data_IF_816049175953
#
_entry.id   IF_816049175953
#
_cell.length_a   1.000
_cell.length_b   1.000
_cell.length_c   1.000
_cell.angle_alpha   90.00
_cell.angle_beta   90.00
_cell.angle_gamma   90.00
#
_symmetry.space_group_name_H-M   'P 1'
#
loop_
_entity.id
_entity.type
_entity.pdbx_description
1 polymer ?
#
# COMPACT_ATOMS: atom_id res chain seq x y z
N UNK A 1 -29.20 45.16 -9.54
CA UNK A 1 -28.30 46.62 -9.84
C UNK A 1 -26.80 46.27 -8.94
N UNK A 2 -25.60 45.46 -8.87
CA UNK A 2 -24.35 45.95 -8.33
C UNK A 2 -23.89 44.76 -9.03
N UNK A 3 -23.24 44.60 -10.06
CA UNK A 3 -22.46 44.19 -10.58
C UNK A 3 -21.35 44.16 -10.52
N UNK A 4 -20.52 43.98 -9.29
CA UNK A 4 -19.18 44.03 -8.73
C UNK A 4 -18.49 43.30 -9.83
N UNK A 5 -17.80 43.98 -11.01
CA UNK A 5 -16.35 43.64 -11.28
C UNK A 5 -15.67 43.53 -10.61
N UNK A 6 -15.06 42.30 -9.98
CA UNK A 6 -14.28 42.11 -9.18
C UNK A 6 -13.11 41.60 -10.59
N UNK A 7 -12.98 42.85 -11.51
CA UNK A 7 -11.34 42.20 -12.50
C UNK A 7 -10.66 41.05 -11.46
N UNK A 8 -10.18 39.54 -12.11
CA UNK A 8 -9.67 38.99 -11.55
C UNK A 8 -8.41 39.20 -11.33
N UNK A 9 -8.32 39.89 -9.90
CA UNK A 9 -7.11 39.65 -9.39
C UNK A 9 -6.11 38.10 -9.09
N UNK A 10 -5.03 38.07 -10.29
CA UNK A 10 -4.28 37.01 -10.98
C UNK A 10 -4.65 36.10 -9.59
N UNK A 11 -4.99 34.83 -9.83
CA UNK A 11 -4.89 33.85 -9.03
C UNK A 11 -3.04 33.37 -8.46
N UNK A 12 -3.35 34.27 -6.70
CA UNK A 12 -1.71 33.96 -6.45
C UNK A 12 -2.17 31.92 -6.11
N UNK A 13 -0.74 31.67 -7.23
CA UNK A 13 -0.79 30.11 -6.87
C UNK A 13 0.33 30.15 -5.63
N UNK A 14 0.41 29.06 -4.21
CA UNK A 14 0.57 29.20 -3.50
C UNK A 14 2.00 28.49 -4.06
N UNK A 15 3.22 28.64 -3.98
CA UNK A 15 4.31 27.67 -4.18
C UNK A 15 5.45 28.01 -3.35
N UNK A 16 5.70 26.73 -2.25
CA UNK A 16 6.74 26.78 -1.27
C UNK A 16 8.10 26.67 -2.25
N UNK A 17 9.13 27.70 -3.00
CA UNK A 17 10.54 27.42 -2.63
C UNK A 17 11.27 27.09 -1.57
N UNK A 18 12.05 26.33 -1.49
CA UNK A 18 12.76 25.80 -0.79
C UNK A 18 13.80 26.40 0.14
N UNK A 19 14.61 25.86 -1.43
CA UNK A 19 15.76 26.44 -1.46
C UNK A 19 16.10 27.00 -2.78
N UNK A 20 17.01 27.75 -3.29
CA UNK A 20 17.74 28.31 -4.89
C UNK A 20 18.96 28.84 -4.28
N UNK A 21 20.05 28.54 -5.35
CA UNK A 21 21.03 29.23 -5.50
C UNK A 21 21.67 29.35 -6.84
N UNK A 22 22.61 29.76 -7.55
CA UNK A 22 23.13 29.68 -8.71
C UNK A 22 24.35 29.70 -9.03
N UNK A 23 25.54 28.74 -9.26
CA UNK A 23 26.50 28.28 -10.15
C UNK A 23 26.76 28.54 -11.31
N UNK A 24 28.01 28.99 -11.51
CA UNK A 24 29.08 29.32 -10.53
C UNK A 24 29.24 30.81 -9.88
N UNK A 25 28.36 31.87 -10.21
CA UNK A 25 28.08 33.11 -9.76
C UNK A 25 26.91 32.83 -8.91
N UNK A 26 27.03 33.35 -7.55
CA UNK A 26 26.00 33.85 -6.46
C UNK A 26 24.57 34.44 -7.20
N UNK A 27 23.62 34.48 -6.56
CA UNK A 27 22.50 35.07 -6.71
C UNK A 27 22.52 36.79 -6.15
N UNK A 28 22.26 37.10 -7.38
CA UNK A 28 22.25 38.67 -6.92
C UNK A 28 21.14 39.37 -6.32
N UNK A 29 21.00 40.14 -5.17
CA UNK A 29 20.24 39.99 -3.98
C UNK A 29 20.80 42.17 -3.89
N UNK A 30 19.59 42.65 -4.66
CA UNK A 30 19.89 44.16 -4.85
C UNK A 30 18.10 44.44 -4.39
N UNK A 31 18.50 45.43 -3.93
CA UNK A 31 17.19 46.51 -3.76
C UNK A 31 15.77 45.47 -3.56
N UNK A 32 15.61 44.31 -2.76
CA UNK A 32 14.31 43.75 -3.14
C UNK A 32 14.05 42.72 -4.17
N UNK A 33 15.18 42.83 -4.93
CA UNK A 33 15.17 41.83 -6.35
C UNK A 33 16.25 40.70 -6.19
N UNK A 34 15.72 39.82 -7.07
CA UNK A 34 16.87 38.35 -6.71
C UNK A 34 16.49 38.43 -8.61
N UNK A 35 17.77 38.30 -8.93
CA UNK A 35 18.91 37.71 -10.18
C UNK A 35 19.26 36.35 -9.96
N UNK A 36 19.54 36.16 -11.06
CA UNK A 36 20.39 34.91 -11.43
C UNK A 36 21.11 35.60 -12.90
N UNK A 37 22.26 35.69 -12.24
CA UNK A 37 24.00 36.03 -13.17
C UNK A 37 23.42 35.26 -14.68
N UNK A 38 23.88 35.61 -15.56
CA UNK A 38 24.08 35.30 -16.64
C UNK A 38 24.85 34.82 -17.27
N UNK A 39 24.71 33.33 -17.72
CA UNK A 39 25.42 32.26 -17.96
C UNK A 39 25.93 31.29 -16.65
N UNK A 40 24.84 31.62 -15.54
CA UNK A 40 24.81 30.80 -14.07
C UNK A 40 23.57 29.58 -14.40
N UNK A 41 23.52 28.51 -13.67
CA UNK A 41 22.72 28.08 -13.83
C UNK A 41 22.21 28.26 -12.15
N UNK A 42 20.50 28.36 -12.41
CA UNK A 42 19.83 28.19 -10.95
C UNK A 42 19.67 26.86 -10.99
N UNK A 43 19.78 26.21 -9.27
CA UNK A 43 19.07 25.53 -8.79
C UNK A 43 18.32 25.94 -7.63
N UNK A 44 17.03 24.44 -7.86
CA UNK A 44 15.91 24.98 -7.21
C UNK A 44 15.56 23.40 -6.72
N UNK A 45 15.77 23.27 -5.42
CA UNK A 45 15.19 22.60 -4.62
C UNK A 45 14.20 21.91 -3.65
N UNK A 46 13.73 20.95 -3.61
CA UNK A 46 12.26 20.99 -2.77
C UNK A 46 13.10 19.34 -1.77
N UNK A 47 12.63 19.78 -0.21
CA UNK A 47 13.02 19.09 1.10
C UNK A 47 11.66 17.88 1.18
N UNK A 48 12.38 16.45 0.95
CA UNK A 48 11.31 15.66 1.36
C UNK A 48 11.15 14.92 2.51
N UNK A 49 10.92 14.72 3.54
CA UNK A 49 10.69 14.05 4.83
C UNK A 49 9.89 12.60 4.91
N UNK A 50 9.55 12.74 3.84
CA UNK A 50 8.58 11.38 3.63
C UNK A 50 9.17 10.26 2.93
N UNK A 51 8.45 9.13 2.47
CA UNK A 51 9.16 8.11 2.09
C UNK A 51 9.27 8.18 0.52
N UNK A 52 10.24 7.78 -0.16
CA UNK A 52 10.77 8.18 -1.56
C UNK A 52 9.90 7.57 -2.75
N UNK A 53 9.94 6.38 -2.34
CA UNK A 53 8.71 5.67 -2.93
C UNK A 53 7.25 6.01 -3.02
N UNK A 54 6.93 7.29 -2.83
CA UNK A 54 5.84 7.94 -2.70
C UNK A 54 5.68 8.86 -3.62
N UNK A 55 7.60 9.45 -3.72
CA UNK A 55 7.71 10.82 -4.42
C UNK A 55 8.07 10.14 -5.95
N UNK A 56 7.69 10.98 -7.38
CA UNK A 56 8.15 10.54 -8.45
C UNK A 56 9.03 11.19 -8.91
N UNK A 57 10.23 10.48 -10.00
CA UNK A 57 11.52 11.04 -9.96
C UNK A 57 11.31 12.53 -10.51
N UNK A 58 12.03 13.17 -10.39
CA UNK A 58 12.76 14.55 -10.48
C UNK A 58 11.68 14.85 -12.22
N UNK A 59 12.69 14.01 -13.07
CA UNK A 59 12.32 14.17 -14.40
C UNK A 59 10.53 14.04 -15.03
N UNK A 60 9.92 13.61 -13.92
CA UNK A 60 8.53 13.45 -14.03
C UNK A 60 7.96 14.38 -12.80
N UNK A 61 8.29 14.68 -12.13
CA UNK A 61 8.01 15.78 -10.81
C UNK A 61 7.20 16.99 -11.11
N UNK A 62 5.90 17.39 -11.51
CA UNK A 62 5.15 18.36 -11.45
C UNK A 62 5.21 19.48 -10.26
N UNK A 63 5.51 19.20 -9.45
CA UNK A 63 5.91 19.96 -8.57
C UNK A 63 7.28 20.66 -8.22
N UNK A 64 8.39 19.88 -8.83
CA UNK A 64 9.70 20.59 -8.98
C UNK A 64 9.81 21.31 -10.04
N UNK A 65 9.30 21.06 -11.03
CA UNK A 65 9.60 21.29 -12.41
C UNK A 65 8.01 22.87 -12.54
N UNK A 66 7.53 22.89 -12.07
CA UNK A 66 6.86 24.10 -11.18
C UNK A 66 7.68 25.22 -10.24
N UNK A 67 8.05 24.51 -9.67
CA UNK A 67 9.35 25.46 -8.72
C UNK A 67 10.12 25.70 -9.59
N UNK A 68 10.94 25.38 -10.02
CA UNK A 68 11.80 25.46 -11.40
C UNK A 68 11.22 26.52 -12.60
N UNK A 69 10.09 26.46 -13.03
CA UNK A 69 9.68 27.45 -13.69
C UNK A 69 9.58 28.85 -13.12
N UNK A 70 8.77 28.98 -12.04
CA UNK A 70 8.51 29.67 -11.09
C UNK A 70 9.92 30.53 -10.38
N UNK A 71 11.10 29.75 -9.86
CA UNK A 71 12.63 30.42 -9.81
C UNK A 71 12.56 31.13 -11.21
N UNK A 72 12.83 30.16 -12.18
CA UNK A 72 13.12 30.90 -13.47
C UNK A 72 12.79 32.50 -13.68
N UNK A 73 11.39 32.53 -13.56
CA UNK A 73 10.57 34.09 -13.45
C UNK A 73 11.07 34.88 -12.85
N UNK A 74 11.20 34.42 -11.69
CA UNK A 74 11.37 35.52 -10.75
C UNK A 74 12.59 35.92 -10.70
N UNK A 75 14.00 34.71 -10.68
CA UNK A 75 15.21 35.43 -10.94
C UNK A 75 15.99 35.64 -12.05
N UNK A 76 15.10 35.30 -13.44
CA UNK A 76 15.67 35.45 -14.77
C UNK A 76 16.24 34.62 -15.13
N UNK A 77 16.26 33.54 -14.74
CA UNK A 77 17.51 32.45 -14.98
C UNK A 77 17.20 31.71 -16.39
N UNK A 78 18.19 31.45 -17.26
CA UNK A 78 17.89 30.83 -18.81
C UNK A 78 17.96 29.33 -18.33
N UNK A 79 18.87 28.90 -17.20
CA UNK A 79 18.80 27.56 -17.37
C UNK A 79 18.56 27.48 -15.74
N UNK A 80 18.14 26.67 -15.48
CA UNK A 80 17.29 25.74 -14.08
C UNK A 80 17.58 24.18 -13.73
N UNK A 81 18.67 24.11 -12.71
CA UNK A 81 18.10 22.40 -12.62
C UNK A 81 17.51 22.14 -11.22
N UNK A 82 15.80 21.52 -11.33
CA UNK A 82 15.20 21.07 -10.35
C UNK A 82 15.89 19.47 -9.49
N UNK A 83 15.74 19.76 -8.06
CA UNK A 83 16.25 18.50 -7.58
C UNK A 83 15.23 18.31 -6.45
N UNK A 84 15.14 17.34 -5.72
CA UNK A 84 14.16 16.68 -4.60
C UNK A 84 15.07 16.16 -3.74
N UNK A 85 15.49 16.72 -2.53
CA UNK A 85 16.69 16.21 -1.45
C UNK A 85 15.65 15.22 -0.51
N UNK A 86 15.83 14.17 0.04
CA UNK A 86 15.58 13.15 1.17
C UNK A 86 16.46 13.43 2.39
N UNK A 87 15.38 14.20 3.28
CA UNK A 87 16.40 13.82 4.61
C UNK A 87 16.26 12.82 5.27
N UNK A 88 15.78 11.68 5.24
CA UNK A 88 15.36 10.23 6.22
C UNK A 88 16.85 9.28 5.53
N UNK A 89 16.88 8.93 4.43
CA UNK A 89 17.03 7.98 3.68
C UNK A 89 18.96 7.87 3.36
N UNK A 90 20.15 7.46 4.14
CA UNK A 90 21.47 7.28 3.53
C UNK A 90 22.22 8.84 4.03
N UNK A 91 21.74 9.97 4.61
CA UNK A 91 21.87 11.20 4.40
C UNK A 91 22.11 11.92 3.37
N UNK A 92 21.02 12.26 3.13
CA UNK A 92 21.26 13.38 1.83
C UNK A 92 20.83 13.07 0.38
N UNK A 93 20.40 11.80 0.11
CA UNK A 93 20.43 11.29 -1.63
C UNK A 93 19.77 12.74 -2.14
N UNK A 94 20.06 12.95 -3.06
CA UNK A 94 19.86 13.88 -4.15
C UNK A 94 19.25 13.09 -5.24
N UNK A 95 17.81 13.62 -5.76
CA UNK A 95 17.31 13.40 -7.44
C UNK A 95 16.84 14.94 -7.88
N UNK A 96 18.16 14.44 -8.86
CA UNK A 96 18.44 15.61 -9.64
C UNK A 96 18.00 15.28 -11.09
N UNK A 97 17.53 16.12 -11.97
CA UNK A 97 17.56 16.47 -13.48
C UNK A 97 18.40 16.06 -14.03
N UNK A 98 19.23 15.63 -14.87
CA UNK A 98 20.15 15.09 -15.81
C UNK A 98 21.05 16.41 -16.65
N UNK A 99 19.57 17.18 -16.95
CA UNK A 99 20.11 18.26 -17.87
C UNK A 99 19.54 19.54 -17.21
N UNK A 100 19.79 20.57 -17.15
CA UNK A 100 19.23 21.86 -16.54
C UNK A 100 18.18 21.95 -17.75
N UNK A 101 16.70 22.51 -17.37
CA UNK A 101 16.20 22.80 -17.84
C UNK A 101 15.97 24.08 -19.08
N UNK A 102 16.10 24.51 -19.64
CA UNK A 102 16.30 25.60 -20.44
C UNK A 102 15.01 26.41 -21.00
N UNK A 103 15.11 27.28 -21.73
CA UNK A 103 13.77 28.37 -22.08
C UNK A 103 12.52 27.33 -22.65
N UNK A 104 13.08 26.09 -23.62
CA UNK A 104 12.29 25.55 -24.53
C UNK A 104 11.42 24.80 -23.33
N UNK A 105 12.19 23.72 -22.69
CA UNK A 105 11.50 23.19 -21.67
C UNK A 105 10.46 24.00 -20.53
N UNK A 106 10.93 24.75 -19.88
CA UNK A 106 10.24 25.75 -19.31
C UNK A 106 8.70 26.16 -19.64
N UNK A 107 8.91 26.70 -20.92
CA UNK A 107 7.74 27.28 -21.83
C UNK A 107 7.09 25.62 -22.07
N UNK A 108 6.87 24.96 -22.85
CA UNK A 108 6.33 23.49 -22.46
C UNK A 108 5.66 23.02 -21.16
N UNK A 109 6.29 23.13 -19.86
CA UNK A 109 5.60 23.25 -19.04
C UNK A 109 4.85 24.54 -18.36
N UNK A 110 5.13 25.53 -18.58
CA UNK A 110 4.03 26.27 -18.23
C UNK A 110 2.78 26.39 -19.10
N UNK A 111 3.17 25.71 -20.26
CA UNK A 111 1.48 25.40 -21.23
C UNK A 111 1.09 24.45 -20.61
N UNK A 112 1.07 23.35 -20.20
CA UNK A 112 0.85 22.24 -19.68
C UNK A 112 0.79 22.49 -17.75
N UNK A 113 0.99 23.69 -17.50
CA UNK A 113 0.25 24.40 -16.28
C UNK A 113 -0.80 25.10 -16.81
N UNK A 114 -0.90 25.86 -17.26
CA UNK A 114 -1.83 26.54 -17.77
C UNK A 114 -3.10 25.85 -18.36
N UNK A 115 -2.70 24.33 -19.37
CA UNK A 115 -3.80 23.49 -19.57
C UNK A 115 -4.40 22.58 -18.03
N UNK A 116 -3.83 22.19 -17.16
CA UNK A 116 -4.24 22.04 -16.14
C UNK A 116 -4.94 23.05 -15.15
N UNK A 117 -4.65 24.03 -14.87
CA UNK A 117 -5.38 25.01 -14.50
C UNK A 117 -7.00 25.40 -14.98
N UNK A 118 -6.46 25.40 -16.29
CA UNK A 118 -8.16 25.42 -17.41
C UNK A 118 -9.07 24.38 -16.79
N UNK A 119 -8.41 23.35 -17.11
CA UNK A 119 -9.10 21.69 -16.73
C UNK A 119 -9.68 21.89 -15.44
N UNK A 120 -9.35 22.19 -14.48
CA UNK A 120 -9.47 22.48 -13.03
C UNK A 120 -10.59 23.28 -12.91
N UNK A 121 -10.79 24.39 -13.24
CA UNK A 121 -11.69 25.58 -13.60
C UNK A 121 -12.94 25.02 -14.41
N UNK A 122 -12.90 23.94 -15.69
CA UNK A 122 -13.97 23.72 -16.19
C UNK A 122 -14.25 22.48 -15.12
N UNK A 123 -13.69 21.82 -14.82
CA UNK A 123 -14.15 20.83 -13.75
C UNK A 123 -15.24 21.33 -12.93
N UNK A 124 -14.53 22.47 -11.89
CA UNK A 124 -15.20 22.93 -11.07
C UNK A 124 -16.39 23.76 -11.46
N UNK A 125 -16.43 24.17 -12.85
CA UNK A 125 -17.52 24.52 -12.88
C UNK A 125 -19.12 23.69 -13.51
N UNK A 126 -18.42 22.33 -14.06
CA UNK A 126 -18.83 21.27 -14.54
C UNK A 126 -18.66 19.87 -13.83
N UNK A 127 -18.94 19.97 -12.91
CA UNK A 127 -18.19 18.63 -11.67
C UNK A 127 -18.53 17.36 -12.40
N UNK A 128 -19.49 16.83 -13.36
CA UNK A 128 -20.11 16.05 -14.21
C UNK A 128 -18.79 15.32 -15.17
N UNK A 129 -18.13 16.48 -15.81
CA UNK A 129 -17.12 16.38 -16.44
C UNK A 129 -15.76 15.47 -16.13
N UNK A 130 -15.73 15.50 -14.66
CA UNK A 130 -14.68 15.25 -13.20
C UNK A 130 -14.23 13.90 -13.79
N UNK A 131 -13.32 13.11 -14.97
CA UNK A 131 -13.30 11.72 -14.84
C UNK A 131 -11.96 11.69 -13.83
N UNK A 132 -12.84 10.98 -12.63
CA UNK A 132 -11.76 10.42 -11.77
C UNK A 132 -11.24 9.41 -12.14
N UNK A 133 -9.76 9.77 -12.05
CA UNK A 133 -8.60 8.12 -12.11
C UNK A 133 -8.24 7.74 -10.66
N UNK A 134 -7.83 6.32 -10.19
CA UNK A 134 -7.03 6.04 -9.17
C UNK A 134 -5.75 6.50 -10.07
N UNK A 135 -5.15 6.36 -8.73
CA UNK A 135 -3.71 6.64 -8.71
C UNK A 135 -3.17 6.64 -7.26
N UNK A 136 -1.41 6.67 -6.96
CA UNK A 136 -0.83 6.41 -5.93
C UNK A 136 -1.59 6.99 -4.55
N UNK A 137 -1.86 8.47 -4.69
CA UNK A 137 -2.52 9.64 -3.96
C UNK A 137 -3.90 8.74 -3.25
N UNK A 138 -4.58 7.40 -3.95
CA UNK A 138 -5.21 7.10 -3.40
C UNK A 138 -5.59 6.23 -2.36
N UNK A 139 -4.23 5.87 -1.92
CA UNK A 139 -3.94 5.42 -0.46
C UNK A 139 -4.28 6.46 0.63
N UNK A 140 -3.95 7.52 0.40
CA UNK A 140 -3.91 8.79 1.55
C UNK A 140 -5.10 9.90 1.28
N UNK A 141 -5.98 9.42 0.46
CA UNK A 141 -7.10 10.65 0.54
C UNK A 141 -7.82 10.32 1.29
N UNK A 142 -7.92 11.37 2.33
CA UNK A 142 -9.40 11.48 3.35
C UNK A 142 -10.70 11.13 2.39
N UNK A 143 -10.89 11.78 1.61
CA UNK A 143 -12.09 11.91 0.22
C UNK A 143 -12.83 10.08 0.12
N UNK A 144 -11.38 9.21 0.26
CA UNK A 144 -11.80 7.70 -0.63
C UNK A 144 -12.85 7.37 -0.33
N UNK A 145 -13.44 7.67 0.87
CA UNK A 145 -14.67 6.69 1.42
C UNK A 145 -16.04 6.66 0.48
N UNK A 146 -15.46 7.96 -0.18
CA UNK A 146 -16.78 8.38 -0.70
C UNK A 146 -16.48 8.87 -2.47
N UNK A 147 -15.81 8.52 -2.18
CA UNK A 147 -15.02 8.33 -4.09
C UNK A 147 -15.35 7.50 -5.01
N UNK A 148 -16.13 7.94 -5.94
CA UNK A 148 -16.91 6.75 -7.41
C UNK A 148 -15.52 6.24 -8.09
N UNK A 149 -14.83 6.83 -8.15
CA UNK A 149 -13.40 5.67 -8.60
C UNK A 149 -13.39 4.74 -7.67
N UNK A 150 -13.83 4.86 -6.46
CA UNK A 150 -13.44 3.87 -5.27
C UNK A 150 -14.35 2.74 -5.93
N UNK A 151 -15.37 3.31 -5.75
CA UNK A 151 -16.24 2.20 -5.96
C UNK A 151 -16.28 1.44 -7.29
N UNK A 152 -16.09 2.14 -8.58
CA UNK A 152 -15.95 1.55 -9.71
C UNK A 152 -14.13 0.05 -9.29
N UNK A 153 -13.31 0.35 -8.69
CA UNK A 153 -12.43 -0.38 -8.04
C UNK A 153 -13.21 -1.93 -7.96
N UNK A 154 -13.99 -1.36 -6.78
CA UNK A 154 -14.74 -2.80 -6.67
C UNK A 154 -15.71 -3.76 -7.48
N UNK A 155 -16.21 -3.04 -8.10
CA UNK A 155 -17.15 -3.53 -9.38
C UNK A 155 -15.55 -4.58 -10.67
N UNK A 156 -14.85 -3.15 -10.88
CA UNK A 156 -13.82 -3.99 -11.74
C UNK A 156 -12.80 -5.19 -11.10
N UNK A 157 -12.63 -5.08 -9.95
CA UNK A 157 -12.00 -6.41 -9.09
C UNK A 157 -13.09 -7.40 -8.79
N UNK A 158 -14.37 -7.56 -9.50
CA UNK A 158 -15.53 -9.04 -9.32
C UNK A 158 -14.94 -9.23 -10.49
N UNK A 159 -15.46 -8.46 -11.66
CA UNK A 159 -15.06 -8.77 -12.92
C UNK A 159 -13.65 -9.26 -13.55
N UNK A 160 -12.46 -8.73 -12.70
CA UNK A 160 -11.10 -9.39 -13.19
C UNK A 160 -10.99 -10.52 -12.16
N UNK A 161 -11.74 -10.79 -11.32
CA UNK A 161 -11.63 -12.14 -10.00
C UNK A 161 -12.37 -13.13 -11.44
N UNK A 162 -13.53 -12.92 -11.88
CA UNK A 162 -14.27 -13.90 -12.33
C UNK A 162 -13.48 -14.41 -13.63
N UNK A 163 -12.89 -13.35 -14.46
CA UNK A 163 -11.89 -13.70 -15.43
C UNK A 163 -11.11 -14.75 -15.34
N UNK A 164 -10.35 -14.13 -13.80
CA UNK A 164 -9.27 -14.98 -13.43
C UNK A 164 -9.41 -16.61 -12.75
N UNK A 165 -11.45 -16.57 -13.22
CA UNK A 165 -11.82 -17.67 -12.08
C UNK A 165 -12.22 -18.95 -13.43
N UNK A 166 -12.63 -18.43 -14.47
CA UNK A 166 -12.86 -18.94 -15.61
C UNK A 166 -12.17 -19.98 -16.05
N UNK A 167 -12.38 -21.21 -16.89
CA UNK A 167 -11.78 -22.66 -17.08
C UNK A 167 -11.17 -22.38 -18.03
N UNK A 168 -11.71 -21.36 -18.94
CA UNK A 168 -10.88 -21.30 -20.58
C UNK A 168 -10.42 -19.55 -20.58
N UNK A 169 -9.27 -19.04 -19.94
CA UNK A 169 -8.63 -17.74 -20.52
C UNK A 169 -7.72 -18.30 -21.36
N UNK A 170 -8.50 -18.56 -22.86
CA UNK A 170 -7.51 -18.24 -24.06
C UNK A 170 -7.77 -16.99 -24.14
N UNK A 171 -6.18 -16.43 -23.29
CA UNK A 171 -6.07 -15.16 -24.13
C UNK A 171 -6.10 -14.71 -25.43
N UNK A 172 -7.29 -13.76 -25.32
CA UNK A 172 -7.68 -13.02 -26.69
C UNK A 172 -6.07 -12.59 -27.70
N UNK A 173 -6.14 -12.80 -28.36
CA UNK A 173 -4.87 -12.43 -29.62
C UNK A 173 -5.20 -11.28 -29.65
N UNK A 174 -6.75 -10.64 -29.36
CA UNK A 174 -6.90 -9.44 -30.17
C UNK A 174 -6.69 -8.58 -29.46
N UNK A 175 -5.34 -7.59 -30.06
CA UNK A 175 -4.65 -6.27 -29.42
C UNK A 175 -5.65 -5.18 -29.40
N UNK A 176 -6.77 -5.05 -29.87
CA UNK A 176 -7.52 -3.83 -30.25
C UNK A 176 -8.81 -3.85 -29.45
N UNK A 177 -9.07 -4.85 -28.65
CA UNK A 177 -10.27 -4.95 -27.61
C UNK A 177 -9.59 -4.36 -26.56
N UNK A 178 -9.29 -2.92 -26.27
CA UNK A 178 -9.29 -2.07 -25.12
C UNK A 178 -8.08 -2.72 -24.77
N UNK A 179 -6.82 -1.41 -24.10
CA UNK A 179 -5.83 -2.01 -23.30
C UNK A 179 -6.84 -2.18 -21.60
N UNK A 180 -7.10 -3.35 -21.42
CA UNK A 180 -7.15 -3.81 -19.81
C UNK A 180 -5.87 -4.59 -19.85
N UNK A 181 -5.26 -3.84 -18.70
CA UNK A 181 -3.78 -4.32 -17.99
C UNK A 181 -4.50 -5.29 -17.84
N UNK A 182 -3.69 -6.42 -17.79
CA UNK A 182 -4.03 -7.97 -17.81
C UNK A 182 -4.65 -7.92 -16.65
N UNK A 183 -5.27 -8.50 -16.15
CA UNK A 183 -6.35 -9.12 -15.28
C UNK A 183 -5.31 -8.76 -13.63
N UNK A 184 -4.50 -9.84 -13.81
CA UNK A 184 -3.33 -10.17 -13.21
C UNK A 184 -2.84 -8.91 -12.84
N UNK A 185 -2.25 -8.22 -13.50
CA UNK A 185 -1.39 -7.01 -13.32
C UNK A 185 -2.35 -6.00 -12.41
N UNK A 186 -3.52 -5.87 -13.01
CA UNK A 186 -4.56 -4.94 -12.32
C UNK A 186 -4.70 -5.15 -10.88
N UNK A 187 -4.96 -6.70 -10.91
CA UNK A 187 -5.43 -6.86 -9.44
C UNK A 187 -4.28 -6.72 -8.82
N UNK A 188 -3.27 -7.40 -9.04
CA UNK A 188 -1.41 -6.72 -8.19
C UNK A 188 -1.62 -5.53 -7.35
N UNK A 189 -2.03 -4.77 -8.74
CA UNK A 189 -1.75 -3.58 -8.42
C UNK A 189 -2.72 -2.77 -7.41
N UNK A 190 -3.88 -3.26 -7.25
CA UNK A 190 -4.74 -2.58 -6.12
C UNK A 190 -4.92 -2.93 -5.34
N UNK A 191 -4.19 -5.01 -4.93
CA UNK A 191 -4.20 -5.95 -3.57
C UNK A 191 -4.02 -4.45 -2.22
N UNK A 192 -2.92 -4.21 -2.51
CA UNK A 192 -2.62 -3.28 -1.12
C UNK A 192 -3.44 -2.15 -1.20
N UNK A 193 -4.55 -1.73 -1.95
CA UNK A 193 -5.48 -0.78 -1.62
C UNK A 193 -6.75 -1.62 -0.99
N UNK A 194 -6.89 -2.90 -1.73
CA UNK A 194 -8.12 -3.87 -1.17
C UNK A 194 -7.55 -3.89 0.11
N UNK A 195 -6.35 -4.55 0.49
CA UNK A 195 -5.87 -4.64 2.19
C UNK A 195 -5.99 -3.76 3.01
N UNK A 196 -5.80 -2.23 2.50
CA UNK A 196 -5.54 -1.08 3.27
C UNK A 196 -7.09 -0.75 3.51
N UNK A 197 -8.46 -1.22 2.98
CA UNK A 197 -9.47 -0.86 2.74
C UNK A 197 -9.87 -1.87 3.60
N UNK A 198 -9.82 -3.03 3.66
CA UNK A 198 -10.68 -4.28 4.62
C UNK A 198 -9.94 -4.31 5.55
N UNK A 199 -8.83 -3.64 5.90
CA UNK A 199 -8.21 -3.46 7.66
C UNK A 199 -8.67 -1.76 7.92
N UNK A 200 -9.29 -0.89 7.14
CA UNK A 200 -9.43 -0.23 7.48
C UNK A 200 -11.30 -0.29 8.17
N UNK A 201 -11.76 -1.18 7.50
CA UNK A 201 -13.30 -1.44 7.35
C UNK A 201 -13.02 -2.34 8.72
N UNK A 202 -12.53 -3.34 9.07
CA UNK A 202 -12.34 -3.85 9.88
C UNK A 202 -12.37 -3.15 11.96
N UNK A 203 -11.36 -2.16 11.43
CA UNK A 203 -10.82 -0.90 12.59
C UNK A 203 -11.97 -0.54 12.79
N UNK A 204 -13.29 0.27 11.35
CA UNK A 204 -14.30 0.99 11.96
C UNK A 204 -15.49 0.11 12.13
N UNK A 205 -15.53 -1.61 12.34
CA UNK A 205 -16.41 -2.65 12.97
C UNK A 205 -15.74 -2.33 14.13
N UNK A 206 -14.56 -2.98 14.59
CA UNK A 206 -14.00 -2.92 15.91
C UNK A 206 -14.61 -2.22 16.91
N UNK A 207 -14.45 -0.56 16.59
CA UNK A 207 -15.19 0.99 17.31
C UNK A 207 -16.59 0.93 17.22
N UNK A 208 -17.19 0.55 16.69
CA UNK A 208 -18.64 0.71 16.71
C UNK A 208 -18.73 -0.57 17.33
N UNK A 209 -18.62 -1.94 17.37
CA UNK A 209 -18.65 -3.09 18.24
C UNK A 209 -18.16 -2.38 20.05
N UNK A 210 -17.10 -2.04 20.04
CA UNK A 210 -16.74 -1.64 21.79
C UNK A 210 -17.90 -0.63 22.16
N UNK A 211 -18.16 0.12 21.38
CA UNK A 211 -18.94 0.97 21.31
C UNK A 211 -20.36 0.33 21.75
N UNK A 212 -20.96 -0.12 21.26
CA UNK A 212 -22.21 -0.51 20.80
C UNK A 212 -22.90 -1.97 21.11
N UNK A 213 -21.93 -3.20 21.41
CA UNK A 213 -21.54 -4.30 21.24
C UNK A 213 -21.79 -4.90 20.27
N UNK A 214 -21.84 -6.17 20.03
CA UNK A 214 -21.66 -7.15 19.03
C UNK A 214 -22.91 -6.93 17.80
N UNK A 215 -22.39 -7.00 16.07
CA UNK A 215 -23.22 -7.24 15.27
C UNK A 215 -24.05 -8.32 15.46
N UNK A 216 -25.62 -8.10 14.89
CA UNK A 216 -26.39 -9.43 14.42
C UNK A 216 -26.30 -9.14 12.94
N UNK A 217 -25.85 -10.34 12.13
CA UNK A 217 -25.56 -10.57 10.86
C UNK A 217 -26.53 -11.34 10.13
N UNK A 218 -27.08 -11.49 10.78
CA UNK A 218 -28.66 -12.75 10.92
C UNK A 218 -28.07 -14.32 10.71
N UNK A 219 -28.89 -15.23 10.74
CA UNK A 219 -28.59 -17.13 10.69
C UNK A 219 -27.96 -17.22 11.58
N UNK A 220 -28.61 -16.65 13.18
CA UNK A 220 -27.34 -16.79 14.13
C UNK A 220 -26.48 -16.60 14.33
N UNK A 221 -25.37 -16.01 13.18
CA UNK A 221 -24.40 -15.43 13.27
C UNK A 221 -24.40 -14.15 13.94
N UNK A 222 -23.19 -13.56 14.68
CA UNK A 222 -23.02 -12.26 14.93
C UNK A 222 -21.38 -12.13 14.64
N UNK A 223 -20.89 -10.51 14.73
CA UNK A 223 -19.92 -10.11 14.25
C UNK A 223 -19.30 -9.05 15.77
N UNK A 224 -17.98 -9.72 16.34
CA UNK A 224 -17.53 -9.09 17.64
C UNK A 224 -16.85 -9.79 17.99
N UNK A 225 -16.28 -9.46 19.47
CA UNK A 225 -15.49 -10.21 20.16
C UNK A 225 -15.83 -11.27 20.45
N UNK A 226 -15.03 -12.50 20.75
CA UNK A 226 -15.48 -14.15 20.75
C UNK A 226 -13.91 -14.45 21.31
N UNK A 227 -13.91 -15.21 22.54
CA UNK A 227 -13.26 -15.88 22.83
C UNK A 227 -13.02 -16.85 21.43
N UNK A 228 -11.18 -17.14 21.85
CA UNK A 228 -10.75 -18.38 20.48
C UNK A 228 -9.47 -18.98 21.62
N UNK A 229 -10.00 -20.15 21.67
CA UNK A 229 -8.91 -20.87 22.40
C UNK A 229 -7.66 -21.49 20.80
N UNK A 230 -6.20 -20.57 22.02
CA UNK A 230 -5.34 -20.92 20.63
C UNK A 230 -4.32 -22.06 21.54
N UNK A 231 -3.70 -23.36 20.98
CA UNK A 231 -3.01 -23.94 21.33
C UNK A 231 -1.82 -23.70 20.58
N UNK A 232 -0.68 -23.88 21.20
CA UNK A 232 0.76 -23.16 20.73
C UNK A 232 1.40 -24.08 21.17
N UNK A 233 2.21 -24.88 20.95
CA UNK A 233 3.62 -26.03 20.69
C UNK A 233 4.98 -25.18 20.96
N UNK A 234 5.38 -25.09 22.15
CA UNK A 234 6.72 -24.72 22.90
C UNK A 234 7.93 -25.74 22.17
N UNK A 235 8.41 -25.10 21.31
CA UNK A 235 9.51 -26.11 20.33
C UNK A 235 10.41 -26.53 21.47
N UNK A 236 11.07 -25.89 22.32
CA UNK A 236 11.97 -26.87 23.80
C UNK A 236 11.61 -27.60 24.22
N UNK A 237 10.21 -27.70 24.27
CA UNK A 237 9.43 -29.13 25.08
C UNK A 237 9.20 -30.10 24.54
N UNK A 238 8.63 -29.73 23.04
CA UNK A 238 8.17 -30.80 21.67
C UNK A 238 9.25 -31.23 21.15
N UNK A 239 10.50 -30.51 21.32
CA UNK A 239 11.84 -31.78 20.64
C UNK A 239 11.73 -33.03 21.14
N UNK A 240 12.00 -33.74 22.33
CA UNK A 240 11.95 -34.56 22.70
C UNK A 240 10.84 -35.75 22.09
N UNK A 241 9.91 -35.07 22.88
CA UNK A 241 8.63 -36.14 22.43
C UNK A 241 8.72 -36.23 20.66
N UNK A 242 8.61 -35.36 20.22
CA UNK A 242 8.65 -35.62 18.69
C UNK A 242 9.75 -36.36 18.22
N UNK A 243 11.59 -36.64 19.10
CA UNK A 243 12.20 -37.24 18.46
C UNK A 243 11.98 -39.27 18.71
N UNK A 244 11.79 -38.83 19.83
CA UNK A 244 11.31 -40.21 20.53
C UNK A 244 9.85 -40.61 19.10
N UNK A 245 9.20 -39.89 19.20
CA UNK A 245 7.98 -40.67 18.62
C UNK A 245 7.84 -40.94 17.21
N UNK A 246 8.77 -39.90 16.26
CA UNK A 246 8.98 -39.83 14.99
C UNK A 246 10.95 -40.64 14.59
N UNK A 247 11.13 -40.61 15.11
CA UNK A 247 12.99 -40.76 14.90
C UNK A 247 13.58 -40.49 14.50
N UNK A 248 14.23 -40.51 13.18
CA UNK A 248 14.74 -40.32 12.01
C UNK A 248 13.85 -38.89 11.21
N UNK A 249 12.57 -39.17 11.11
CA UNK A 249 11.60 -38.27 10.66
C UNK A 249 11.45 -37.01 11.52
N UNK A 250 11.69 -36.97 12.52
CA UNK A 250 11.63 -35.56 13.14
C UNK A 250 11.95 -34.52 12.96
N UNK A 251 12.94 -34.43 12.24
CA UNK A 251 13.69 -33.67 11.25
C UNK A 251 12.60 -33.10 10.96
N UNK A 252 11.55 -33.57 9.81
CA UNK A 252 11.07 -32.94 9.04
C UNK A 252 9.49 -31.84 10.09
N UNK A 253 9.47 -32.57 11.35
CA UNK A 253 8.44 -31.71 12.22
C UNK A 253 8.82 -30.54 12.76
N UNK A 254 10.67 -30.17 13.16
CA UNK A 254 11.44 -29.51 13.95
C UNK A 254 11.73 -28.85 13.09
N UNK A 255 12.83 -28.96 11.53
CA UNK A 255 13.77 -28.43 11.07
C UNK A 255 13.54 -27.31 10.31
N UNK A 256 11.92 -27.57 9.56
CA UNK A 256 11.37 -26.22 8.57
C UNK A 256 10.79 -24.46 8.69
N UNK A 257 10.72 -24.57 9.94
CA UNK A 257 10.57 -23.19 10.80
C UNK A 257 10.54 -23.13 12.38
N UNK A 258 11.36 -21.68 12.70
CA UNK A 258 11.54 -21.80 13.80
C UNK A 258 9.91 -21.67 15.22
N UNK A 259 8.97 -22.85 14.57
CA UNK A 259 7.66 -22.55 14.85
C UNK A 259 7.06 -24.83 14.65
N UNK A 260 7.04 -25.02 15.25
CA UNK A 260 6.51 -26.48 15.71
C UNK A 260 4.82 -26.25 14.91
N UNK A 261 3.94 -26.88 13.90
CA UNK A 261 3.00 -26.46 13.96
C UNK A 261 2.17 -28.11 14.00
N UNK A 262 0.85 -28.06 13.80
CA UNK A 262 0.16 -29.42 13.78
C UNK A 262 0.00 -29.62 12.46
N UNK A 263 0.68 -29.11 11.62
CA UNK A 263 0.77 -29.40 10.00
C UNK A 263 2.13 -30.08 10.05
N UNK A 264 3.28 -29.30 10.67
CA UNK A 264 4.83 -30.02 10.67
C UNK A 264 4.84 -31.42 11.03
N UNK A 265 3.87 -31.49 12.22
CA UNK A 265 3.98 -32.99 12.90
C UNK A 265 3.35 -33.98 11.41
N UNK A 266 2.34 -33.75 11.57
CA UNK A 266 1.18 -34.49 10.07
C UNK A 266 2.22 -34.87 9.34
N UNK A 267 3.33 -33.89 8.63
CA UNK A 267 3.95 -34.24 7.36
C UNK A 267 5.28 -35.26 7.95
N UNK A 268 5.70 -34.99 9.37
CA UNK A 268 6.88 -35.59 9.55
C UNK A 268 5.88 -37.36 10.36
N UNK A 269 4.89 -37.38 10.53
CA UNK A 269 4.18 -38.76 10.71
C UNK A 269 3.88 -39.62 9.45
N UNK A 270 3.51 -38.83 8.26
CA UNK A 270 3.09 -39.05 7.23
C UNK A 270 4.66 -39.77 6.31
N UNK A 271 5.38 -39.37 6.61
CA UNK A 271 7.03 -39.37 6.46
C UNK A 271 7.52 -40.57 6.48
N UNK A 272 6.95 -40.79 8.36
CA UNK A 272 7.47 -42.54 9.12
C UNK A 272 6.43 -43.25 8.56
N UNK A 273 5.29 -43.35 8.49
CA UNK A 273 4.26 -44.27 7.95
C UNK A 273 4.93 -44.52 6.68
N UNK A 274 5.20 -43.68 6.01
CA UNK A 274 5.49 -44.31 4.61
C UNK A 274 6.56 -44.97 4.62
N UNK A 275 7.48 -44.56 5.40
CA UNK A 275 9.21 -45.30 5.80
C UNK A 275 8.35 -47.23 6.01
N UNK A 276 7.76 -46.93 7.22
CA UNK A 276 7.11 -48.38 8.07
C UNK A 276 6.17 -48.91 6.81
N UNK A 277 5.64 -48.62 5.62
CA UNK A 277 4.70 -49.08 4.57
C UNK A 277 3.41 -49.48 5.03
N UNK A 278 3.03 -47.93 6.02
CA UNK A 278 1.59 -48.56 7.24
C UNK A 278 1.07 -46.89 6.09
N UNK A 279 -0.82 -47.44 6.18
CA UNK A 279 -1.02 -45.76 4.88
C UNK A 279 -2.12 -45.45 6.02
N UNK A 280 -2.52 -46.20 6.90
CA UNK A 280 -3.74 -45.80 7.59
C UNK A 280 -4.28 -45.52 8.98
N UNK A 281 -2.72 -44.38 9.51
CA UNK A 281 -2.77 -44.45 10.78
C UNK A 281 -2.67 -43.17 11.43
N UNK A 282 -2.07 -41.81 10.39
CA UNK A 282 -1.52 -40.71 10.57
C UNK A 282 -2.59 -40.13 11.83
N UNK A 283 -4.26 -39.84 11.88
CA UNK A 283 -4.50 -39.35 12.62
C UNK A 283 -5.04 -39.61 13.81
N UNK A 284 -4.41 -41.27 14.35
CA UNK A 284 -4.57 -42.02 15.39
C UNK A 284 -2.86 -41.68 15.82
N UNK A 285 -1.94 -41.61 15.28
CA UNK A 285 -0.92 -41.31 15.73
C UNK A 285 -0.41 -39.76 16.31
N UNK A 286 -1.38 -38.86 15.34
CA UNK A 286 -1.01 -37.55 15.77
C UNK A 286 -1.50 -37.48 16.96
N UNK A 287 -2.72 -38.05 17.20
CA UNK A 287 -3.53 -37.75 18.60
C UNK A 287 -2.82 -38.22 19.74
N UNK A 288 -2.22 -39.33 19.54
CA UNK A 288 -1.11 -39.95 20.21
C UNK A 288 -0.10 -38.55 20.63
N UNK A 289 0.85 -38.36 19.28
CA UNK A 289 1.45 -36.92 19.56
C UNK A 289 1.33 -36.27 20.66
N UNK A 290 0.36 -35.79 20.16
CA UNK A 290 -0.30 -34.70 20.98
C UNK A 290 -0.84 -34.87 22.44
N UNK A 291 -1.11 -35.89 22.56
CA UNK A 291 -1.41 -36.25 24.20
C UNK A 291 -0.06 -36.24 24.52
N UNK A 292 0.59 -36.58 24.46
CA UNK A 292 2.68 -37.18 24.82
C UNK A 292 2.60 -34.94 25.06
N UNK A 293 2.73 -34.50 24.08
CA UNK A 293 3.07 -33.05 24.13
C UNK A 293 2.48 -32.35 25.16
N UNK A 294 0.86 -32.67 25.54
CA UNK A 294 0.23 -32.02 26.69
C UNK A 294 0.61 -32.49 28.10
N UNK A 295 0.92 -33.96 28.26
CA UNK A 295 1.78 -34.30 29.36
C UNK A 295 3.31 -33.87 29.02
N UNK A 296 4.04 -33.80 28.26
CA UNK A 296 5.27 -33.18 28.35
C UNK A 296 5.13 -31.42 28.75
N UNK A 297 3.56 -30.89 28.99
CA UNK A 297 3.92 -29.17 28.94
C UNK A 297 4.08 -28.55 27.91
N UNK A 298 4.57 -29.24 26.59
CA UNK A 298 4.69 -28.51 25.44
C UNK A 298 3.81 -28.27 24.69
N UNK A 299 2.05 -27.91 25.32
CA UNK A 299 0.70 -27.57 25.02
C UNK A 299 0.56 -26.14 25.48
N UNK A 300 0.83 -24.84 25.31
CA UNK A 300 0.24 -23.88 26.39
C UNK A 300 -1.03 -23.48 25.37
N UNK A 301 -1.97 -23.60 26.05
CA UNK A 301 -4.02 -23.16 25.32
C UNK A 301 -3.40 -21.87 26.10
N UNK A 302 -3.63 -20.38 25.37
CA UNK A 302 -4.21 -19.04 25.31
C UNK A 302 -5.47 -19.20 25.20
N UNK A 303 -6.26 -18.10 25.96
CA UNK A 303 -7.72 -17.57 25.25
C UNK A 303 -7.57 -16.73 25.27
N UNK A 304 -7.76 -15.95 23.81
CA UNK A 304 -7.52 -14.43 23.01
C UNK A 304 -8.95 -14.24 22.69
N UNK A 305 -9.25 -12.78 22.78
CA UNK A 305 -10.32 -12.28 21.94
C UNK A 305 -10.12 -12.59 20.39
N UNK A 306 -10.88 -12.43 20.00
CA UNK A 306 -10.73 -12.36 18.66
C UNK A 306 -12.31 -11.36 17.90
N UNK A 307 -11.90 -10.95 16.95
CA UNK A 307 -13.00 -9.99 16.31
C UNK A 307 -13.05 -10.56 15.27
N UNK A 308 -14.67 -11.20 15.17
CA UNK A 308 -15.00 -11.87 13.79
C UNK A 308 -16.19 -12.60 13.95
N UNK A 309 -16.36 -12.86 12.85
CA UNK A 309 -17.77 -13.85 12.96
C UNK A 309 -17.90 -15.17 13.70
N UNK A 310 -18.62 -14.59 14.55
CA UNK A 310 -19.07 -16.35 15.25
C UNK A 310 -20.55 -16.83 15.49
N UNK A 311 -20.97 -17.27 15.90
CA UNK A 311 -22.40 -17.92 16.64
C UNK A 311 -23.00 -17.81 18.33
N UNK A 312 -23.40 -16.95 18.49
CA UNK A 312 -23.51 -16.91 20.33
C UNK A 312 -24.05 -17.74 20.83
N UNK A 313 -23.46 -18.45 21.88
CA UNK A 313 -23.46 -20.06 22.46
C UNK A 313 -23.02 -21.12 21.90
N UNK A 314 -22.19 -20.83 20.79
CA UNK A 314 -21.69 -21.96 20.23
C UNK A 314 -20.19 -22.17 21.07
N UNK A 315 -19.47 -23.51 21.21
CA UNK A 315 -18.58 -23.52 21.93
C UNK A 315 -17.38 -22.67 21.48
N UNK A 316 -16.43 -22.59 22.39
CA UNK A 316 -15.27 -21.55 21.81
C UNK A 316 -14.58 -22.35 20.82
N UNK A 317 -14.31 -21.90 19.65
CA UNK A 317 -13.71 -22.67 18.49
C UNK A 317 -12.28 -22.23 19.09
N UNK A 318 -11.61 -24.08 18.84
CA UNK A 318 -10.00 -23.79 18.51
C UNK A 318 -9.54 -23.76 17.40
N UNK A 319 -8.91 -22.30 17.67
CA UNK A 319 -8.16 -22.24 16.55
C UNK A 319 -6.94 -23.23 16.19
N UNK A 320 -6.62 -24.05 16.31
CA UNK A 320 -5.10 -25.19 15.58
C UNK A 320 -4.88 -24.75 14.60
N UNK A 321 -3.49 -24.21 15.11
CA UNK A 321 -1.92 -23.80 14.05
C UNK A 321 -0.63 -24.49 13.45
#
# INVERSE_FOLDING_TARGET
MLAADHEAVGCVTAGTLDIMWSEPEPLIIAGGTVRCPAGSILWVVDYKSGDDSHTPPVEYNAQAKTNALMAAKYTGAEQVVPAILYIRKGRGEWDTAAEALGEVELAQHEEMLRSWIAQGREARANPHLLVLREGPHCGFCSARAHCPAHAQVLIGLSRALEELAGPDVAVSSDPAAVPFEPARVWVARRLRLLEDLVKKARAALIDQVDANGSIDVGDGLAWGPHPVKRTTILAKDAVLVLSDELGPHADIAIDVTPRITRETIREGVRAKLAADGAKRQTEATIRRIMAKLGEAGALVTEERMHYGLYRPGSKTSTEEE
#
